data_IF_101905872032
#
_entry.id   IF_101905872032
#
_cell.length_a   1.000
_cell.length_b   1.000
_cell.length_c   1.000
_cell.angle_alpha   90.00
_cell.angle_beta   90.00
_cell.angle_gamma   90.00
#
_symmetry.space_group_name_H-M   'P 1'
#
loop_
_entity.id
_entity.type
_entity.pdbx_description
1 polymer ?
#
# COMPACT_ATOMS: atom_id res chain seq x y z
N UNK A 1 39.15 44.26 -44.16
CA UNK A 1 37.86 44.48 -43.99
C UNK A 1 38.01 43.57 -42.44
N UNK A 2 38.43 44.11 -41.80
CA UNK A 2 38.83 42.77 -40.11
C UNK A 2 38.91 43.62 -38.92
N UNK A 3 37.90 45.28 -38.76
CA UNK A 3 37.30 45.54 -37.67
C UNK A 3 35.94 44.68 -37.03
N UNK A 4 35.12 44.09 -37.96
CA UNK A 4 33.98 43.66 -37.77
C UNK A 4 34.18 42.14 -37.00
N UNK A 5 34.86 41.60 -37.04
CA UNK A 5 34.91 39.94 -37.05
C UNK A 5 35.55 39.98 -35.23
N UNK A 6 35.70 40.85 -34.98
CA UNK A 6 36.17 41.39 -33.38
C UNK A 6 35.26 41.17 -32.50
N UNK A 7 34.20 41.90 -33.31
CA UNK A 7 32.59 42.79 -32.26
C UNK A 7 32.26 41.44 -32.53
N UNK A 8 31.72 40.80 -33.90
CA UNK A 8 31.32 39.55 -33.90
C UNK A 8 31.24 38.39 -32.88
N UNK A 9 32.77 37.98 -32.69
CA UNK A 9 32.95 37.43 -32.17
C UNK A 9 33.03 37.52 -30.41
N UNK A 10 32.69 38.58 -30.49
CA UNK A 10 32.48 39.01 -28.83
C UNK A 10 30.79 39.14 -28.06
N UNK A 11 30.17 39.17 -29.73
CA UNK A 11 28.75 39.54 -29.47
C UNK A 11 28.18 37.92 -29.14
N UNK A 12 29.01 37.22 -29.87
CA UNK A 12 28.73 35.64 -29.99
C UNK A 12 29.11 34.84 -28.56
N UNK A 13 30.35 35.04 -27.84
CA UNK A 13 30.83 34.74 -26.56
C UNK A 13 29.81 35.37 -25.62
N UNK A 14 28.80 36.50 -25.90
CA UNK A 14 28.01 37.20 -24.98
C UNK A 14 26.92 36.06 -24.47
N UNK A 15 26.54 36.14 -26.05
CA UNK A 15 25.09 35.43 -26.05
C UNK A 15 25.46 33.75 -25.53
N UNK A 16 26.35 33.23 -26.20
CA UNK A 16 26.99 31.95 -25.30
C UNK A 16 26.77 31.98 -23.82
N UNK A 17 27.16 32.79 -23.19
CA UNK A 17 27.45 32.99 -21.93
C UNK A 17 26.04 33.28 -21.68
N UNK A 18 25.07 34.22 -21.61
CA UNK A 18 24.00 34.41 -21.24
C UNK A 18 22.65 32.83 -21.69
N UNK A 19 23.22 31.78 -22.73
CA UNK A 19 22.48 30.47 -23.03
C UNK A 19 22.98 29.84 -22.05
N UNK A 20 24.27 29.89 -21.63
CA UNK A 20 24.55 28.45 -20.41
C UNK A 20 23.68 29.49 -19.01
N UNK A 21 23.85 30.66 -19.00
CA UNK A 21 23.14 30.98 -17.80
C UNK A 21 22.02 30.82 -18.02
N UNK A 22 20.87 31.03 -18.45
CA UNK A 22 19.76 30.79 -19.05
C UNK A 22 19.61 29.39 -18.88
N UNK A 23 20.59 28.60 -19.25
CA UNK A 23 20.78 26.66 -19.77
C UNK A 23 20.21 26.48 -17.88
N UNK A 24 21.42 27.00 -17.44
CA UNK A 24 21.59 26.66 -15.76
C UNK A 24 20.45 26.91 -14.68
N UNK A 25 20.27 28.40 -15.12
CA UNK A 25 19.17 28.49 -14.23
C UNK A 25 17.27 28.00 -14.29
N UNK A 26 17.20 27.62 -15.77
CA UNK A 26 16.26 26.84 -16.69
C UNK A 26 15.85 24.99 -15.88
N UNK A 27 17.54 24.36 -15.44
CA UNK A 27 17.63 23.10 -15.29
C UNK A 27 17.60 23.56 -13.82
N UNK A 28 18.46 24.34 -12.44
CA UNK A 28 17.68 24.31 -11.16
C UNK A 28 16.08 24.53 -11.13
N UNK A 29 15.72 25.51 -11.98
CA UNK A 29 14.15 25.27 -11.62
C UNK A 29 13.23 24.24 -11.80
N UNK A 30 13.81 23.49 -12.93
CA UNK A 30 13.20 22.14 -13.31
C UNK A 30 13.22 21.25 -11.93
N UNK A 31 14.80 21.34 -11.45
CA UNK A 31 14.97 20.65 -10.17
C UNK A 31 14.68 20.73 -9.37
N UNK A 32 14.05 21.98 -8.64
CA UNK A 32 13.36 22.50 -7.39
C UNK A 32 11.95 22.06 -8.33
N UNK A 33 11.16 22.24 -8.85
CA UNK A 33 9.76 21.94 -9.35
C UNK A 33 9.43 20.62 -9.48
N UNK A 34 10.59 19.69 -9.75
CA UNK A 34 10.07 18.52 -9.73
C UNK A 34 10.73 17.47 -8.03
N UNK A 35 11.53 18.25 -7.26
CA UNK A 35 11.60 18.20 -6.14
C UNK A 35 10.46 17.99 -4.93
N UNK A 36 9.58 19.25 -5.47
CA UNK A 36 8.76 19.78 -4.32
C UNK A 36 7.64 18.96 -4.77
N UNK A 37 6.96 18.64 -6.50
CA UNK A 37 6.30 17.55 -6.38
C UNK A 37 6.51 16.32 -6.15
N UNK A 38 7.58 15.85 -5.97
CA UNK A 38 8.33 14.76 -5.49
C UNK A 38 8.20 14.33 -3.45
N UNK A 39 8.16 15.80 -2.52
CA UNK A 39 7.69 15.90 -1.85
C UNK A 39 6.01 15.67 -1.52
N UNK A 40 5.53 16.27 -2.02
CA UNK A 40 4.08 16.49 -2.16
C UNK A 40 3.23 15.15 -2.24
N UNK A 41 4.05 14.64 -3.25
CA UNK A 41 2.91 12.88 -3.57
C UNK A 41 3.95 12.13 -2.18
N UNK A 42 5.03 11.97 -2.10
CA UNK A 42 5.56 11.52 -1.00
C UNK A 42 4.80 11.65 0.39
N UNK A 43 4.25 12.85 0.41
CA UNK A 43 3.01 13.41 1.75
C UNK A 43 1.76 12.62 1.34
N UNK A 44 1.33 13.03 0.35
CA UNK A 44 0.08 12.30 -0.08
C UNK A 44 0.10 10.90 0.39
N UNK A 45 1.13 10.07 -0.23
CA UNK A 45 1.54 8.32 0.16
C UNK A 45 1.35 8.47 2.08
N UNK A 46 2.13 9.31 2.34
CA UNK A 46 1.89 8.59 3.83
C UNK A 46 0.67 9.09 4.22
N UNK A 47 -0.03 10.04 3.85
CA UNK A 47 -1.61 10.46 4.69
C UNK A 47 -2.38 9.14 4.15
N UNK A 48 -2.57 8.71 2.76
CA UNK A 48 -3.21 7.77 2.70
C UNK A 48 -2.91 6.53 3.34
N UNK A 49 -1.47 6.16 3.78
CA UNK A 49 -0.60 4.88 4.52
C UNK A 49 -1.31 4.97 5.81
N UNK A 50 -1.20 6.11 6.38
CA UNK A 50 -1.82 6.64 7.35
C UNK A 50 -3.20 5.88 7.80
N UNK A 51 -3.85 6.36 6.93
CA UNK A 51 -5.42 6.08 7.01
C UNK A 51 -5.56 4.91 6.67
N UNK A 52 -4.83 4.24 5.83
CA UNK A 52 -4.87 2.23 5.56
C UNK A 52 -4.46 1.82 6.76
N UNK A 53 -3.56 2.33 7.64
CA UNK A 53 -2.73 1.49 8.60
C UNK A 53 -4.21 1.86 10.18
N UNK A 54 -4.59 2.89 10.00
CA UNK A 54 -5.75 2.68 11.49
C UNK A 54 -6.85 2.44 10.57
N UNK A 55 -7.44 2.53 9.80
CA UNK A 55 -8.75 1.91 8.73
C UNK A 55 -8.90 0.44 9.33
N UNK A 56 -7.66 -0.71 8.90
CA UNK A 56 -7.41 -1.51 9.33
C UNK A 56 -7.10 -1.68 10.57
N UNK A 57 -6.25 -1.81 10.99
CA UNK A 57 -6.17 -1.73 12.89
C UNK A 57 -7.70 -1.59 13.77
N UNK A 58 -8.78 -0.78 13.24
CA UNK A 58 -10.06 -0.58 13.91
C UNK A 58 -10.72 -1.67 13.26
N UNK A 59 -10.64 -2.22 12.43
CA UNK A 59 -11.44 -3.57 12.37
C UNK A 59 -12.02 -4.61 12.79
N UNK A 60 -10.65 -4.47 13.91
CA UNK A 60 -11.18 -5.79 15.09
C UNK A 60 -11.44 -4.94 16.35
N UNK A 61 -11.82 -4.04 16.39
CA UNK A 61 -11.84 -2.38 18.01
C UNK A 61 -13.12 -3.28 18.34
N UNK A 62 -14.20 -3.17 16.83
CA UNK A 62 -15.68 -3.56 17.58
C UNK A 62 -15.87 -4.89 17.75
N UNK A 63 -14.86 -5.56 18.15
CA UNK A 63 -14.66 -7.45 18.77
C UNK A 63 -14.75 -7.05 20.41
N UNK A 64 -14.40 -5.90 20.79
CA UNK A 64 -13.89 -6.04 22.07
C UNK A 64 -12.96 -7.25 22.68
N UNK A 65 -13.24 -7.27 23.86
CA UNK A 65 -12.68 -9.01 24.48
C UNK A 65 -13.55 -10.23 23.70
N UNK A 66 -14.52 -9.98 22.75
CA UNK A 66 -14.77 -11.29 22.39
C UNK A 66 -13.95 -11.88 21.36
N UNK A 67 -13.77 -13.32 21.60
CA UNK A 67 -13.05 -14.39 20.92
C UNK A 67 -13.62 -13.93 19.28
N UNK A 68 -12.56 -13.81 18.75
CA UNK A 68 -12.70 -13.29 16.45
C UNK A 68 -13.96 -14.70 16.62
N UNK A 69 -13.99 -16.00 16.74
CA UNK A 69 -14.85 -16.70 16.35
C UNK A 69 -15.92 -16.63 17.20
N UNK A 70 -16.04 -16.13 17.93
CA UNK A 70 -17.65 -15.69 18.99
C UNK A 70 -17.93 -14.53 17.95
N UNK A 71 -17.53 -13.39 17.83
CA UNK A 71 -17.71 -12.46 17.06
C UNK A 71 -18.27 -12.73 15.62
N UNK A 72 -17.61 -13.49 14.98
CA UNK A 72 -18.45 -13.41 13.52
C UNK A 72 -19.37 -14.50 13.31
N UNK A 73 -20.21 -15.05 14.38
CA UNK A 73 -21.03 -15.87 14.16
C UNK A 73 -22.33 -15.63 13.51
N UNK A 74 -22.24 -13.86 13.25
CA UNK A 74 -23.60 -13.70 12.27
C UNK A 74 -22.99 -12.59 10.87
N UNK A 75 -23.50 -13.35 10.32
CA UNK A 75 -23.36 -12.31 8.74
C UNK A 75 -23.04 -11.27 8.95
N UNK A 76 -23.75 -10.33 9.65
CA UNK A 76 -24.09 -8.94 10.22
C UNK A 76 -22.17 -8.42 9.99
N UNK A 77 -21.83 -9.22 11.32
CA UNK A 77 -20.38 -8.92 11.80
C UNK A 77 -18.84 -9.94 10.95
N UNK A 78 -19.45 -10.29 10.45
CA UNK A 78 -18.25 -10.87 9.17
C UNK A 78 -18.73 -9.92 8.14
N UNK A 79 -19.54 -8.67 7.70
CA UNK A 79 -19.78 -8.27 6.54
C UNK A 79 -18.77 -6.78 7.29
N UNK A 80 -19.10 -6.58 8.39
CA UNK A 80 -18.16 -5.47 9.05
C UNK A 80 -16.57 -5.54 8.88
N UNK A 81 -15.75 -6.60 9.33
CA UNK A 81 -14.73 -6.76 9.34
C UNK A 81 -14.12 -7.04 7.35
N UNK A 82 -15.11 -7.33 6.55
CA UNK A 82 -14.67 -7.38 4.95
C UNK A 82 -14.65 -5.84 4.85
N UNK A 83 -15.75 -5.29 4.94
CA UNK A 83 -16.10 -3.87 4.14
C UNK A 83 -14.97 -3.15 5.38
N UNK A 84 -14.45 -3.52 6.09
CA UNK A 84 -13.11 -2.20 6.63
C UNK A 84 -12.30 -2.51 6.23
N UNK A 85 -11.77 -4.00 5.87
CA UNK A 85 -10.78 -4.06 5.51
C UNK A 85 -10.64 -3.86 3.67
N UNK A 86 -11.45 -4.09 3.72
CA UNK A 86 -11.84 -3.18 1.64
C UNK A 86 -11.81 -1.98 1.20
N UNK A 87 -12.25 -0.88 2.34
CA UNK A 87 -11.78 0.29 3.06
C UNK A 87 -10.57 0.71 3.21
N UNK A 88 -9.87 0.48 4.01
CA UNK A 88 -8.45 0.15 4.00
C UNK A 88 -7.97 0.06 3.04
N UNK A 89 -7.99 -1.20 2.01
CA UNK A 89 -7.42 -1.59 0.52
C UNK A 89 -7.62 -0.19 -0.28
N UNK A 90 -9.00 0.60 0.08
CA UNK A 90 -8.84 1.77 -1.16
C UNK A 90 -7.54 2.99 -0.73
N UNK A 91 -7.04 2.90 0.74
CA UNK A 91 -6.49 4.11 1.18
C UNK A 91 -4.95 3.33 0.61
N UNK A 92 -4.14 2.04 0.77
CA UNK A 92 -3.45 1.33 0.47
C UNK A 92 -3.16 1.53 -1.11
N UNK A 93 -4.19 1.40 -2.10
CA UNK A 93 -4.37 1.63 -3.45
C UNK A 93 -4.26 2.83 -3.60
N UNK A 94 -4.83 3.86 -3.07
CA UNK A 94 -4.23 5.65 -3.41
C UNK A 94 -3.09 5.65 -3.16
N UNK A 95 -2.42 5.33 -1.90
CA UNK A 95 -1.08 5.38 -1.91
C UNK A 95 0.03 4.75 -2.62
N UNK A 96 -0.22 3.49 -3.43
CA UNK A 96 0.69 2.72 -3.83
C UNK A 96 0.28 3.58 -5.59
N UNK A 97 -0.62 4.48 -6.16
CA UNK A 97 -0.68 5.41 -6.86
C UNK A 97 0.65 6.20 -6.81
N UNK A 98 0.28 7.30 -5.53
CA UNK A 98 1.45 8.42 -5.61
C UNK A 98 2.65 7.42 -5.62
N UNK A 99 3.34 6.69 -5.36
CA UNK A 99 4.56 6.26 -5.12
C UNK A 99 4.79 5.55 -6.65
N UNK A 100 3.97 4.75 -7.25
CA UNK A 100 4.30 4.32 -8.67
C UNK A 100 3.83 5.16 -9.90
N UNK A 101 3.56 5.87 -9.86
CA UNK A 101 2.55 6.54 -11.10
C UNK A 101 3.61 8.00 -11.16
N UNK A 102 4.62 8.04 -10.03
CA UNK A 102 5.49 9.34 -10.90
C UNK A 102 7.24 8.20 -11.18
N UNK A 103 7.02 8.95 -12.47
CA UNK A 103 8.28 8.78 -13.41
C UNK A 103 9.73 8.99 -12.78
N UNK A 104 9.71 8.38 -11.83
CA UNK A 104 11.24 8.72 -11.14
C UNK A 104 11.63 7.84 -10.31
N UNK A 105 10.76 6.93 -9.67
CA UNK A 105 11.28 5.54 -8.92
C UNK A 105 11.99 4.11 -9.85
N UNK A 106 13.24 4.16 -9.41
CA UNK A 106 14.23 3.12 -10.17
C UNK A 106 14.04 1.95 -9.88
N UNK A 107 12.77 1.37 -9.16
CA UNK A 107 11.90 0.02 -8.78
C UNK A 107 10.64 0.01 -9.13
N UNK A 108 10.69 -1.65 -9.59
CA UNK A 108 9.36 -1.47 -9.32
C UNK A 108 8.99 -2.18 -7.98
N UNK A 109 7.48 -1.88 -7.75
CA UNK A 109 6.77 -1.92 -6.28
C UNK A 109 5.46 -2.75 -6.57
N UNK A 110 5.50 -3.75 -6.61
CA UNK A 110 4.88 -4.69 -6.63
C UNK A 110 4.34 -5.04 -5.73
N UNK A 111 2.75 -4.81 -5.52
CA UNK A 111 1.74 -5.04 -4.15
C UNK A 111 0.97 -6.43 -4.69
N UNK A 112 1.13 -6.47 -5.73
CA UNK A 112 0.27 -8.15 -6.30
C UNK A 112 -0.11 -8.81 -5.17
N UNK A 113 0.79 -9.79 -4.74
CA UNK A 113 0.27 -10.60 -4.05
C UNK A 113 -0.06 -10.66 -2.43
N UNK A 114 0.12 -9.10 -1.99
CA UNK A 114 -0.22 -8.92 -0.95
C UNK A 114 -1.72 -8.66 -0.76
N UNK A 115 -2.30 -7.65 -1.84
CA UNK A 115 -3.66 -7.36 -2.80
C UNK A 115 -4.31 -9.09 -2.82
N UNK A 116 -3.93 -9.72 -3.49
CA UNK A 116 -4.43 -10.82 -3.85
C UNK A 116 -4.29 -11.51 -2.86
N UNK A 117 -3.75 -11.79 -1.94
CA UNK A 117 -3.57 -12.86 0.10
C UNK A 117 -5.02 -11.93 0.39
N UNK A 118 -5.18 -10.94 0.51
CA UNK A 118 -5.53 -10.37 1.46
C UNK A 118 -7.40 -10.23 0.68
N UNK A 119 -7.54 -9.65 -0.27
CA UNK A 119 -9.10 -9.74 -1.31
C UNK A 119 -9.24 -11.17 -2.02
N UNK A 120 -8.40 -11.75 -2.61
CA UNK A 120 -9.06 -12.92 -3.17
C UNK A 120 -8.78 -14.21 -2.04
N UNK A 121 -8.06 -14.02 -1.34
CA UNK A 121 -7.67 -15.14 -0.33
C UNK A 121 -8.79 -15.47 1.11
N UNK A 122 -8.50 -14.27 1.70
CA UNK A 122 -9.05 -14.17 2.70
C UNK A 122 -10.32 -13.77 2.92
N UNK A 123 -10.64 -12.64 2.34
CA UNK A 123 -11.74 -11.98 2.12
C UNK A 123 -13.05 -12.99 1.53
N UNK A 124 -12.24 -13.81 0.27
CA UNK A 124 -13.34 -14.24 -0.37
C UNK A 124 -13.72 -15.17 0.44
N UNK A 125 -12.82 -15.80 1.41
CA UNK A 125 -12.65 -17.31 2.61
C UNK A 125 -14.38 -16.60 3.43
N UNK A 126 -13.59 -15.47 3.72
CA UNK A 126 -15.02 -14.82 4.96
C UNK A 126 -16.36 -14.48 4.17
N UNK A 127 -16.36 -14.35 2.71
CA UNK A 127 -17.39 -13.76 2.03
C UNK A 127 -18.19 -15.32 2.12
N UNK A 128 -17.93 -16.72 1.45
CA UNK A 128 -18.35 -17.71 1.61
C UNK A 128 -18.95 -17.95 2.76
N UNK A 129 -17.84 -17.53 3.98
CA UNK A 129 -18.70 -17.77 5.19
C UNK A 129 -19.75 -17.22 5.95
N UNK A 130 -19.89 -16.26 5.29
CA UNK A 130 -21.07 -15.03 5.12
C UNK A 130 -22.05 -15.70 4.75
N UNK A 131 -22.15 -15.95 3.59
CA UNK A 131 -23.35 -16.56 2.33
C UNK A 131 -23.55 -17.76 3.83
N UNK A 132 -22.73 -18.62 3.71
CA UNK A 132 -23.45 -20.04 4.44
C UNK A 132 -24.38 -19.56 5.81
N UNK A 133 -23.73 -18.69 6.84
CA UNK A 133 -24.38 -18.06 7.80
C UNK A 133 -25.83 -17.46 7.63
N UNK A 134 -25.74 -16.75 6.12
CA UNK A 134 -26.74 -15.84 5.77
C UNK A 134 -28.44 -17.01 5.27
N UNK A 135 -27.68 -18.06 4.81
CA UNK A 135 -28.27 -19.39 3.86
C UNK A 135 -29.18 -20.42 5.07
N UNK A 136 -28.90 -20.43 6.56
CA UNK A 136 -29.53 -20.86 7.55
C UNK A 136 -29.58 -22.24 7.58
N UNK A 137 -28.75 -22.74 7.20
CA UNK A 137 -28.07 -24.12 7.02
C UNK A 137 -27.92 -24.94 8.72
N UNK A 138 -28.59 -26.11 8.61
CA UNK A 138 -28.72 -26.40 9.81
C UNK A 138 -27.19 -27.61 10.15
N UNK A 139 -26.40 -27.57 8.85
CA UNK A 139 -25.33 -28.49 9.08
C UNK A 139 -23.96 -27.54 8.95
N UNK A 140 -22.92 -27.89 9.70
CA UNK A 140 -21.65 -27.09 10.16
C UNK A 140 -21.27 -26.57 8.77
N UNK A 141 -20.76 -25.43 8.88
CA UNK A 141 -19.46 -24.59 7.55
C UNK A 141 -18.35 -25.84 7.79
N UNK A 142 -17.75 -26.68 6.47
CA UNK A 142 -16.80 -27.49 6.22
C UNK A 142 -15.34 -26.71 6.38
N UNK A 143 -15.14 -25.48 6.14
CA UNK A 143 -14.09 -24.89 6.16
C UNK A 143 -13.57 -24.07 7.30
N UNK A 144 -14.68 -24.59 9.02
CA UNK A 144 -14.68 -23.56 9.82
C UNK A 144 -13.25 -23.52 10.32
N UNK A 145 -12.49 -24.28 10.26
CA UNK A 145 -10.81 -24.10 10.61
C UNK A 145 -10.04 -23.01 9.78
N UNK A 146 -10.40 -23.21 8.42
CA UNK A 146 -9.38 -22.36 7.98
C UNK A 146 -10.22 -20.96 7.95
N UNK A 147 -11.44 -21.09 8.25
CA UNK A 147 -12.26 -19.36 8.70
C UNK A 147 -11.34 -18.86 9.92
N UNK A 148 -10.97 -19.92 11.22
CA UNK A 148 -10.30 -19.41 12.33
C UNK A 148 -8.88 -19.09 11.77
N UNK A 149 -8.17 -19.62 10.81
CA UNK A 149 -6.83 -19.52 10.34
C UNK A 149 -6.55 -17.85 9.68
N UNK A 150 -7.96 -17.93 9.12
CA UNK A 150 -7.26 -16.58 7.79
C UNK A 150 -8.08 -15.42 8.97
N UNK A 151 -8.97 -15.28 10.00
CA UNK A 151 -9.10 -14.28 11.34
C UNK A 151 -7.73 -14.09 12.50
N UNK A 152 -7.48 -15.33 12.34
CA UNK A 152 -5.99 -14.85 13.16
C UNK A 152 -4.75 -14.27 12.25
N UNK A 153 -5.19 -14.38 11.19
CA UNK A 153 -4.48 -14.37 9.96
C UNK A 153 -4.33 -12.46 10.07
N UNK A 154 -5.59 -12.25 9.57
CA UNK A 154 -5.97 -11.05 9.44
C UNK A 154 -5.67 -9.95 10.83
N UNK A 155 -5.99 -10.62 11.84
CA UNK A 155 -5.26 -9.99 13.48
C UNK A 155 -3.91 -9.62 13.35
N UNK A 156 -3.08 -10.62 12.50
CA UNK A 156 -2.08 -10.67 12.78
C UNK A 156 -1.18 -9.38 11.70
N UNK A 157 -1.76 -9.26 10.43
CA UNK A 157 -2.03 -8.19 10.11
C UNK A 157 -2.13 -6.75 10.51
N UNK A 158 -3.50 -6.79 11.29
CA UNK A 158 -4.27 -5.78 11.93
C UNK A 158 -2.86 -5.39 13.15
N UNK A 159 -2.41 -5.97 13.67
CA UNK A 159 -1.73 -6.03 15.21
C UNK A 159 -0.16 -5.31 14.22
N UNK A 160 0.06 -6.06 12.98
CA UNK A 160 1.56 -5.18 12.78
C UNK A 160 0.95 -3.76 11.94
N UNK A 161 0.21 -3.58 11.27
CA UNK A 161 -0.20 -2.06 10.59
C UNK A 161 -0.73 -1.14 12.34
N UNK A 162 -1.42 -1.98 13.53
CA UNK A 162 -1.20 -0.95 14.34
C UNK A 162 -0.62 -0.52 14.96
N UNK A 163 1.33 -1.48 14.59
CA UNK A 163 2.64 -1.07 15.71
C UNK A 163 2.70 -0.03 14.68
N UNK A 164 2.73 0.43 12.94
CA UNK A 164 3.07 1.28 12.34
C UNK A 164 2.42 2.14 12.34
N UNK A 165 1.24 2.54 12.89
CA UNK A 165 0.16 3.36 12.66
C UNK A 165 0.47 3.78 14.06
N UNK A 166 0.95 3.40 15.43
CA UNK A 166 1.14 3.88 16.57
C UNK A 166 2.97 4.40 16.78
N UNK A 167 3.30 3.84 16.16
CA UNK A 167 4.95 4.43 15.73
C UNK A 167 5.41 5.50 14.72
N UNK A 168 4.04 6.07 13.92
CA UNK A 168 4.03 7.02 13.29
C UNK A 168 4.93 6.64 11.69
N UNK A 169 5.02 4.97 11.65
CA UNK A 169 5.62 4.79 10.34
C UNK A 169 4.63 4.50 9.25
N UNK A 170 4.35 5.50 8.62
CA UNK A 170 3.67 5.69 7.30
C UNK A 170 3.82 5.23 6.20
N UNK A 171 5.14 4.82 6.02
CA UNK A 171 6.15 4.06 5.00
C UNK A 171 5.50 3.03 3.92
N UNK A 172 5.10 3.40 2.61
CA UNK A 172 5.01 2.91 1.86
C UNK A 172 5.24 1.31 1.95
N UNK A 173 4.75 0.12 2.27
CA UNK A 173 5.13 -1.21 2.06
C UNK A 173 4.76 -1.95 0.75
N UNK A 174 5.78 -2.74 0.30
CA UNK A 174 5.16 -3.72 -1.22
C UNK A 174 5.53 -4.85 -0.85
N UNK A 175 5.07 -5.92 -2.05
CA UNK A 175 5.24 -7.25 -1.41
C UNK A 175 6.50 -7.81 -0.49
N UNK A 176 7.49 -7.23 -1.13
CA UNK A 176 8.91 -8.12 0.05
C UNK A 176 8.85 -7.32 0.80
N UNK A 177 8.64 -6.09 1.68
CA UNK A 177 8.21 -5.90 2.50
C UNK A 177 7.30 -6.37 3.99
N UNK A 178 5.98 -6.40 3.02
CA UNK A 178 5.29 -7.66 3.77
C UNK A 178 6.04 -9.10 3.71
N UNK A 179 6.24 -9.50 3.28
CA UNK A 179 6.93 -10.40 2.70
C UNK A 179 7.80 -10.78 3.94
N UNK A 180 8.72 -9.77 4.11
CA UNK A 180 10.11 -9.83 4.92
C UNK A 180 9.62 -9.75 6.87
N UNK A 181 8.57 -9.04 6.67
CA UNK A 181 7.91 -8.54 8.05
C UNK A 181 6.58 -9.06 8.66
N UNK A 182 5.87 -9.86 7.78
CA UNK A 182 4.74 -10.09 8.37
C UNK A 182 3.84 -11.93 7.92
N UNK A 183 4.59 -12.09 6.83
CA UNK A 183 4.47 -13.32 5.98
C UNK A 183 5.20 -14.50 6.75
N UNK A 184 5.66 -14.77 7.69
CA UNK A 184 6.62 -15.80 8.39
C UNK A 184 5.56 -16.25 9.54
N UNK A 185 4.60 -15.14 10.20
CA UNK A 185 3.79 -15.10 11.25
C UNK A 185 2.07 -15.84 11.03
N UNK A 186 1.96 -15.19 9.40
CA UNK A 186 0.86 -16.19 9.17
C UNK A 186 0.52 -17.32 9.06
N UNK A 187 -0.33 -17.61 9.29
CA UNK A 187 -0.87 -19.53 10.04
C UNK A 187 -1.59 -19.74 8.83
N UNK A 188 -2.41 -19.40 7.59
CA UNK A 188 -3.60 -19.85 6.91
C UNK A 188 -2.86 -20.56 5.71
N UNK A 189 -2.87 -21.61 5.32
CA UNK A 189 -2.23 -22.34 3.91
C UNK A 189 -2.27 -21.49 2.54
N UNK A 190 -3.41 -20.31 2.87
CA UNK A 190 -3.77 -19.41 1.44
C UNK A 190 -2.55 -19.47 1.26
N UNK A 191 -2.07 -18.48 2.29
CA UNK A 191 -0.75 -17.56 1.87
C UNK A 191 0.34 -18.38 0.79
N UNK A 192 0.00 -19.58 0.48
CA UNK A 192 1.24 -19.94 -0.02
C UNK A 192 1.07 -20.21 -1.83
N UNK A 193 -0.27 -19.88 -1.96
CA UNK A 193 -0.31 -20.10 -3.36
C UNK A 193 -0.31 -18.39 -3.75
N UNK A 194 -0.05 -17.35 -3.41
CA UNK A 194 0.30 -15.96 -3.29
C UNK A 194 1.83 -15.55 -3.27
N UNK A 195 2.79 -16.40 -2.60
CA UNK A 195 3.94 -16.22 -2.59
C UNK A 195 4.97 -17.37 -2.85
N UNK A 196 4.65 -17.82 -3.71
CA UNK A 196 5.15 -19.48 -3.79
C UNK A 196 6.74 -19.43 -4.76
N UNK A 197 6.55 -17.59 -5.38
CA UNK A 197 8.16 -17.35 -6.35
C UNK A 197 8.73 -16.51 -4.65
N UNK A 198 8.98 -16.64 -4.07
CA UNK A 198 9.85 -15.90 -2.61
C UNK A 198 10.19 -16.61 -2.25
N UNK A 199 11.42 -16.46 -2.30
CA UNK A 199 12.65 -17.44 -1.48
C UNK A 199 13.30 -16.94 -0.19
N UNK A 200 13.49 -17.02 1.05
CA UNK A 200 13.71 -16.83 2.09
C UNK A 200 15.33 -16.07 1.76
#
# INVERSE_FOLDING_TARGET
MIKNTKYYKKALFIALSFLLIGSVLFNVYQYKTIHNERNNYDNLSQIYMSNHELTFSNVFALMGDSEAMVYIKTPEHVSKIIEGIYESNFYYLASSNFITSNKVQNKSISTVNTRNLIENGYLDKLKSYRTYLSDKQDIPYEDINEISLVMKDLQTISSWLKKKYDHHDYQFYNDQDFYQEVYKELQSNIKQYYFNGFSK
#
